data_IF_391594406479
#
_entry.id   IF_391594406479
#
_cell.length_a   1.000
_cell.length_b   1.000
_cell.length_c   1.000
_cell.angle_alpha   90.00
_cell.angle_beta   90.00
_cell.angle_gamma   90.00
#
_symmetry.space_group_name_H-M   'P 1'
#
loop_
_entity.id
_entity.type
_entity.pdbx_description
1 polymer ?
#
# COMPACT_ATOMS: atom_id res chain seq x y z
N UNK A 1 3.50 -25.33 -3.56
CA UNK A 1 3.27 -23.83 -3.95
C UNK A 1 3.58 -23.15 -2.57
N UNK A 2 4.93 -22.93 -1.84
CA UNK A 2 5.17 -22.37 -0.90
C UNK A 2 4.37 -21.64 -0.38
N UNK A 3 4.47 -21.74 0.54
CA UNK A 3 3.46 -20.55 1.77
C UNK A 3 4.79 -19.38 2.32
N UNK A 4 4.59 -18.33 1.50
CA UNK A 4 5.42 -17.01 1.95
C UNK A 4 4.58 -16.40 3.27
N UNK A 5 4.50 -17.70 3.78
CA UNK A 5 4.34 -16.98 5.92
C UNK A 5 5.70 -16.55 5.82
N UNK A 6 5.98 -15.03 6.72
CA UNK A 6 6.53 -14.74 7.06
C UNK A 6 8.48 -14.46 6.46
N UNK A 7 8.40 -13.83 5.62
CA UNK A 7 9.67 -13.53 5.07
C UNK A 7 9.64 -12.00 6.15
N UNK A 8 10.28 -11.14 7.00
CA UNK A 8 10.71 -9.81 7.38
C UNK A 8 10.78 -8.77 6.72
N UNK A 9 11.47 -9.26 5.33
CA UNK A 9 11.98 -8.56 4.40
C UNK A 9 10.71 -7.84 3.41
N UNK A 10 9.76 -8.86 3.44
CA UNK A 10 8.43 -8.61 2.72
C UNK A 10 6.96 -7.45 3.19
N UNK A 11 7.61 -7.92 5.13
CA UNK A 11 6.10 -6.95 6.07
C UNK A 11 7.75 -5.13 6.22
N UNK A 12 8.59 -5.60 5.98
CA UNK A 12 9.36 -4.41 6.13
C UNK A 12 9.11 -3.39 4.97
N UNK A 13 9.04 -3.97 3.45
CA UNK A 13 8.40 -3.74 1.94
C UNK A 13 7.17 -2.83 2.58
N UNK A 14 6.24 -3.72 3.35
CA UNK A 14 5.18 -2.99 3.34
C UNK A 14 4.74 -1.93 4.48
N UNK A 15 5.36 -1.75 5.42
CA UNK A 15 5.54 -0.22 6.02
C UNK A 15 6.37 0.55 5.06
N UNK A 16 7.25 0.50 4.15
CA UNK A 16 7.29 1.48 3.41
C UNK A 16 6.32 1.86 2.41
N UNK A 17 5.96 0.85 1.81
CA UNK A 17 4.59 1.18 1.15
C UNK A 17 3.67 1.99 1.26
N UNK A 18 2.78 2.40 2.46
CA UNK A 18 2.20 2.94 3.37
C UNK A 18 2.99 3.70 4.28
N UNK A 19 4.26 4.12 3.41
CA UNK A 19 5.17 5.38 4.53
C UNK A 19 5.00 5.29 5.96
N UNK A 20 4.87 4.34 6.16
CA UNK A 20 4.14 4.13 8.15
C UNK A 20 5.63 4.07 9.03
N UNK A 21 5.89 4.09 9.82
CA UNK A 21 7.04 3.43 11.26
C UNK A 21 6.48 2.11 11.46
N UNK A 22 7.32 0.99 11.06
CA UNK A 22 6.89 -0.35 11.75
C UNK A 22 6.25 -0.47 13.29
N UNK A 23 6.59 0.66 13.90
CA UNK A 23 5.72 1.15 15.49
C UNK A 23 4.15 1.41 15.07
N UNK A 24 3.43 1.44 13.62
CA UNK A 24 2.45 2.20 13.69
C UNK A 24 1.62 1.57 14.42
N UNK A 25 0.45 1.90 15.15
CA UNK A 25 -0.98 1.27 14.99
C UNK A 25 -1.87 0.87 14.21
N UNK A 26 -2.95 0.24 14.51
CA UNK A 26 -3.68 -0.65 12.81
C UNK A 26 -4.35 0.80 12.62
N UNK A 27 -4.72 1.49 13.61
CA UNK A 27 -5.08 2.77 13.37
C UNK A 27 -4.28 3.78 11.92
N UNK A 28 -3.04 3.85 12.50
CA UNK A 28 -2.47 4.72 11.72
C UNK A 28 -1.89 4.16 10.65
N UNK A 29 -1.80 2.50 10.21
CA UNK A 29 -1.70 1.94 9.03
C UNK A 29 -3.10 2.19 7.95
N UNK A 30 -4.36 2.00 8.90
CA UNK A 30 -5.29 2.18 7.98
C UNK A 30 -5.51 3.81 7.49
N UNK A 31 -5.62 4.88 8.79
CA UNK A 31 -5.56 6.11 7.65
C UNK A 31 -4.19 6.33 6.91
N UNK A 32 -3.04 5.90 6.83
CA UNK A 32 -2.04 5.86 5.93
C UNK A 32 -2.59 5.44 4.28
N UNK A 33 -3.56 4.17 4.85
CA UNK A 33 -3.86 3.73 2.82
C UNK A 33 -4.78 4.46 2.71
N UNK A 34 -5.81 4.50 3.15
CA UNK A 34 -7.01 5.98 2.93
C UNK A 34 -6.36 7.06 2.57
N UNK A 35 -5.18 7.47 2.96
CA UNK A 35 -4.56 8.50 2.34
C UNK A 35 -3.34 8.66 0.51
N UNK A 36 -2.86 7.21 0.81
CA UNK A 36 -2.30 7.17 -0.53
C UNK A 36 -3.12 6.67 -1.38
N UNK A 37 -4.92 5.79 -1.04
CA UNK A 37 -5.45 5.87 -2.43
C UNK A 37 -6.55 7.13 -2.34
N UNK A 38 -5.99 8.28 -1.63
CA UNK A 38 -6.86 9.49 -1.86
C UNK A 38 -5.35 10.04 -2.97
N UNK A 39 -4.20 10.01 -2.47
CA UNK A 39 -3.05 11.50 -3.49
C UNK A 39 -2.88 10.03 -4.74
N UNK A 40 -3.05 9.23 -5.03
CA UNK A 40 -3.30 8.22 -6.34
C UNK A 40 -4.70 8.79 -6.82
N UNK A 41 -5.59 9.05 -6.20
CA UNK A 41 -6.30 9.16 -7.49
C UNK A 41 -6.53 11.15 -7.53
N UNK A 42 -5.97 11.69 -6.73
CA UNK A 42 -5.92 13.25 -6.94
C UNK A 42 -4.83 12.90 -8.14
N UNK A 43 -3.11 12.09 -7.99
CA UNK A 43 -2.35 12.47 -9.38
C UNK A 43 -2.60 11.63 -10.43
N UNK A 44 -3.48 10.98 -10.56
CA UNK A 44 -4.36 10.69 -11.80
C UNK A 44 -5.84 11.34 -12.64
N UNK A 45 -5.85 12.35 -11.00
CA UNK A 45 -6.82 13.12 -11.87
C UNK A 45 -6.00 14.77 -12.39
N UNK A 46 -5.12 14.96 -11.62
CA UNK A 46 -4.05 15.48 -12.32
C UNK A 46 -3.26 15.49 -13.18
N UNK A 47 -2.77 14.04 -13.54
CA UNK A 47 -1.80 13.95 -15.01
C UNK A 47 -3.04 13.85 -15.78
N UNK A 48 -4.49 14.34 -15.70
CA UNK A 48 -5.25 13.85 -16.71
C UNK A 48 -5.10 12.17 -17.75
N UNK A 49 -4.80 11.42 -16.13
CA UNK A 49 -4.12 10.29 -16.88
C UNK A 49 -3.08 10.04 -18.05
N UNK A 50 -2.08 10.75 -17.99
CA UNK A 50 -1.20 10.51 -18.69
C UNK A 50 -0.43 9.53 -18.18
N UNK A 51 -0.58 8.42 -16.86
CA UNK A 51 -0.14 7.50 -17.02
C UNK A 51 -1.49 6.48 -16.93
N UNK A 52 -0.91 4.97 -17.54
CA UNK A 52 -1.67 4.07 -17.99
C UNK A 52 -2.32 3.43 -16.56
N UNK A 53 -3.42 3.00 -17.08
CA UNK A 53 -4.53 3.18 -15.92
C UNK A 53 -3.90 1.46 -15.18
N UNK A 54 -3.24 0.36 -15.98
CA UNK A 54 -2.83 -0.54 -15.47
C UNK A 54 -1.64 -0.18 -14.42
N UNK A 55 -0.73 0.46 -14.37
CA UNK A 55 0.16 0.83 -13.37
C UNK A 55 -0.25 1.44 -12.30
N UNK A 56 -1.62 2.63 -12.56
CA UNK A 56 -2.09 2.79 -11.14
C UNK A 56 -2.88 1.73 -10.63
N UNK A 57 -3.47 0.67 -11.11
CA UNK A 57 -4.34 -0.72 -10.67
C UNK A 57 -2.94 -1.49 -10.14
N UNK A 58 -1.53 -1.61 -10.34
CA UNK A 58 -0.54 -2.54 -9.89
C UNK A 58 -0.29 -1.67 -8.25
N UNK A 59 0.01 -0.24 -8.34
CA UNK A 59 -0.20 0.31 -7.36
C UNK A 59 -1.10 0.46 -6.76
N UNK A 60 -2.51 0.66 -6.90
CA UNK A 60 -3.56 0.35 -5.94
C UNK A 60 -3.57 -0.68 -5.27
N UNK A 61 -3.13 -2.11 -5.83
CA UNK A 61 -2.65 -3.83 -5.33
C UNK A 61 -1.83 -3.42 -4.57
N UNK A 62 -0.54 -3.23 -4.79
CA UNK A 62 0.56 -2.73 -3.64
C UNK A 62 -0.12 -2.48 -2.16
N UNK A 63 -0.78 -1.48 -2.45
CA UNK A 63 -1.60 -0.88 -1.39
C UNK A 63 -2.21 -1.84 -0.38
N UNK A 64 -3.10 -2.00 -1.17
CA UNK A 64 -4.30 -3.27 -0.57
C UNK A 64 -3.26 -4.78 0.02
N UNK A 65 -2.48 -5.15 -0.57
CA UNK A 65 -1.77 -6.33 -0.32
C UNK A 65 -0.60 -5.61 1.40
N UNK A 66 0.06 -4.30 0.96
CA UNK A 66 0.33 -4.31 2.61
C UNK A 66 -0.53 -4.16 3.55
N UNK A 67 -1.78 -3.29 3.11
CA UNK A 67 -2.85 -3.42 4.30
C UNK A 67 -3.19 -4.38 4.94
N UNK A 68 -3.87 -5.43 4.31
CA UNK A 68 -4.02 -6.71 4.76
C UNK A 68 -3.09 -7.05 5.37
N UNK A 69 -2.06 -7.43 5.04
CA UNK A 69 -0.78 -8.07 5.50
C UNK A 69 -0.79 -7.67 6.62
N UNK A 70 -0.39 -6.05 7.08
CA UNK A 70 -0.15 -5.54 8.65
C UNK A 70 -1.41 -5.49 8.95
N UNK A 71 -2.60 -5.24 8.52
CA UNK A 71 -3.66 -5.57 9.37
C UNK A 71 -4.17 -6.79 10.15
N UNK A 72 -3.89 -8.02 9.34
CA UNK A 72 -3.41 -9.09 10.34
C UNK A 72 -2.58 -9.81 10.13
N UNK A 73 -1.57 -9.34 11.41
CA UNK A 73 -0.19 -9.97 11.96
C UNK A 73 -0.56 -11.49 12.46
#
# INVERSE_FOLDING_TARGET
MTSQANNPQVEENYYQILEVPKTASLVEIRDAYEGKLEETHLDAFAAYSLFPEDETEETLLNFSQAFVTLANP
#
